data_IF_381621547413
#
_entry.id   IF_381621547413
#
_cell.length_a   1.000
_cell.length_b   1.000
_cell.length_c   1.000
_cell.angle_alpha   90.00
_cell.angle_beta   90.00
_cell.angle_gamma   90.00
#
_symmetry.space_group_name_H-M   'P 1'
#
loop_
_entity.id
_entity.type
_entity.pdbx_description
1 polymer ?
#
# COMPACT_ATOMS: atom_id res chain seq x y z
N UNK A 1 6.52 -7.21 -5.04
CA UNK A 1 6.18 -5.99 -5.84
C UNK A 1 7.28 -5.69 -6.62
N UNK A 2 6.72 -5.63 -7.92
CA UNK A 2 7.72 -5.19 -8.69
C UNK A 2 7.64 -3.75 -8.79
N UNK A 3 8.90 -3.42 -9.39
CA UNK A 3 9.53 -1.91 -8.72
C UNK A 3 8.14 -0.57 -9.30
N UNK A 4 7.31 -0.90 -10.54
CA UNK A 4 6.62 -0.38 -10.69
C UNK A 4 5.27 -0.46 -9.76
N UNK A 5 4.78 -0.98 -9.07
CA UNK A 5 3.86 -1.43 -7.77
C UNK A 5 4.14 -0.42 -6.84
N UNK A 6 5.49 -0.67 -6.18
CA UNK A 6 6.41 0.33 -5.62
C UNK A 6 6.21 1.82 -5.87
N UNK A 7 6.37 2.10 -6.90
CA UNK A 7 6.44 3.39 -7.64
C UNK A 7 4.61 3.95 -7.27
N UNK A 8 4.31 2.88 -7.87
CA UNK A 8 2.69 3.58 -7.80
C UNK A 8 2.24 3.68 -6.30
N UNK A 9 2.54 3.06 -5.45
CA UNK A 9 1.79 3.01 -4.78
C UNK A 9 2.85 4.09 -3.23
N UNK A 10 4.01 4.73 -3.85
CA UNK A 10 4.69 5.68 -3.29
C UNK A 10 3.80 7.16 -4.27
N UNK A 11 3.52 7.25 -5.43
CA UNK A 11 3.12 7.89 -5.82
C UNK A 11 1.30 8.55 -5.20
N UNK A 12 0.49 6.74 -5.11
CA UNK A 12 -0.85 7.39 -4.82
C UNK A 12 -0.60 7.98 -3.07
N UNK A 13 0.27 7.51 -2.47
CA UNK A 13 0.67 8.40 -0.68
C UNK A 13 0.71 9.59 -1.20
N UNK A 14 1.70 10.34 -2.27
CA UNK A 14 2.17 11.52 -2.16
C UNK A 14 1.20 12.42 -2.95
N UNK A 15 0.55 11.89 -3.32
CA UNK A 15 -1.22 12.39 -4.00
C UNK A 15 -2.45 12.32 -2.85
N UNK A 16 -2.48 11.40 -2.43
CA UNK A 16 -3.54 11.66 -1.25
C UNK A 16 -3.01 12.84 -0.10
N UNK A 17 -1.52 13.02 0.12
CA UNK A 17 -1.36 14.15 1.25
C UNK A 17 -1.07 14.99 0.67
N UNK A 18 -0.91 15.19 -0.60
CA UNK A 18 -0.98 16.35 -1.56
C UNK A 18 -2.42 17.00 -1.44
N UNK A 19 -3.21 16.27 -2.00
CA UNK A 19 -4.79 16.33 -2.29
C UNK A 19 -5.42 17.39 -0.68
N UNK A 20 -4.90 16.29 0.50
CA UNK A 20 -5.49 16.77 1.78
C UNK A 20 -4.64 17.98 1.93
N UNK A 21 -3.46 18.28 1.51
CA UNK A 21 -2.69 19.85 2.21
C UNK A 21 -3.39 20.86 1.34
N UNK A 22 -3.80 20.57 -0.30
CA UNK A 22 -4.48 21.59 -1.23
C UNK A 22 -5.65 21.47 -0.97
N UNK A 23 -6.83 20.82 -0.07
CA UNK A 23 -7.61 21.31 0.42
C UNK A 23 -7.74 22.08 1.63
N UNK A 24 -6.58 21.72 2.42
CA UNK A 24 -6.05 22.13 4.14
C UNK A 24 -5.82 23.78 3.48
N UNK A 25 -5.29 23.98 2.14
CA UNK A 25 -4.73 25.69 2.15
C UNK A 25 -5.65 26.14 1.55
N UNK A 26 -6.23 25.24 0.70
CA UNK A 26 -7.64 26.35 -0.21
C UNK A 26 -9.09 26.02 0.55
N UNK A 27 -9.48 26.29 1.37
CA UNK A 27 -11.13 25.64 2.06
C UNK A 27 -12.16 26.44 0.86
N UNK A 28 -11.79 27.47 0.09
CA UNK A 28 -12.80 27.89 -0.83
C UNK A 28 -12.98 26.89 -1.75
N UNK A 29 -12.61 25.39 -2.35
CA UNK A 29 -12.70 24.83 -2.93
C UNK A 29 -13.72 23.38 -2.59
N UNK A 30 -13.44 23.63 -1.24
CA UNK A 30 -14.00 22.40 -0.08
C UNK A 30 -15.85 22.33 -0.51
N UNK A 31 -16.24 22.93 -1.55
CA UNK A 31 -17.74 23.07 -1.78
C UNK A 31 -17.65 21.24 -2.86
N UNK A 32 -19.18 20.51 -2.03
CA UNK A 32 -19.20 19.58 -2.29
C UNK A 32 -19.04 19.16 -3.68
N UNK A 33 -19.33 19.45 -4.89
CA UNK A 33 -19.15 19.46 -6.08
C UNK A 33 -17.55 19.57 -6.52
N UNK A 34 -16.72 19.60 -5.94
CA UNK A 34 -14.92 19.73 -5.86
C UNK A 34 -14.73 18.47 -5.29
N UNK A 35 -15.08 18.29 -3.73
CA UNK A 35 -14.37 17.27 -2.57
C UNK A 35 -14.92 16.35 -2.88
N UNK A 36 -16.27 16.11 -3.28
CA UNK A 36 -16.68 14.67 -3.36
C UNK A 36 -15.88 13.77 -4.96
N UNK A 37 -15.80 14.78 -6.49
CA UNK A 37 -14.48 14.09 -7.10
C UNK A 37 -12.89 13.52 -6.57
N UNK A 38 -13.17 14.43 -5.85
CA UNK A 38 -11.46 14.62 -5.33
C UNK A 38 -11.25 13.46 -4.47
N UNK A 39 -12.21 13.42 -3.44
CA UNK A 39 -12.36 11.97 -2.59
C UNK A 39 -12.89 10.54 -2.95
N UNK A 40 -13.25 10.72 -4.24
CA UNK A 40 -13.74 9.70 -5.01
C UNK A 40 -12.38 9.45 -5.95
N UNK A 41 -11.65 10.15 -6.55
CA UNK A 41 -10.42 9.92 -6.97
C UNK A 41 -9.71 9.06 -5.79
N UNK A 42 -9.42 9.91 -4.47
CA UNK A 42 -8.62 9.25 -3.46
C UNK A 42 -9.22 7.83 -3.13
N UNK A 43 -10.56 7.49 -3.65
CA UNK A 43 -10.88 6.33 -2.92
C UNK A 43 -10.41 5.09 -3.88
N UNK A 44 -10.85 5.54 -5.20
CA UNK A 44 -10.29 4.45 -6.31
C UNK A 44 -8.53 4.33 -6.38
N UNK A 45 -8.06 5.15 -6.14
CA UNK A 45 -6.40 5.23 -5.80
C UNK A 45 -6.08 4.32 -4.88
N UNK A 46 -6.73 4.24 -3.76
CA UNK A 46 -6.48 3.80 -2.48
C UNK A 46 -7.48 1.93 -2.63
N UNK A 47 -8.42 1.75 -3.34
CA UNK A 47 -8.59 0.56 -3.82
C UNK A 47 -7.80 -0.51 -4.35
N UNK A 48 -7.31 0.61 -5.31
CA UNK A 48 -5.71 -0.09 -6.08
C UNK A 48 -4.94 -0.55 -5.39
N UNK A 49 -4.49 0.60 -4.26
CA UNK A 49 -3.01 0.37 -3.50
C UNK A 49 -3.83 -0.95 -3.01
N UNK A 50 -4.52 -1.34 -2.26
CA UNK A 50 -5.31 -1.73 -1.67
C UNK A 50 -5.11 -4.08 -2.34
N UNK A 51 -5.94 -3.68 -3.49
CA UNK A 51 -5.78 -4.92 -3.92
C UNK A 51 -4.13 -4.77 -5.00
N UNK A 52 -3.28 -4.22 -4.97
CA UNK A 52 -1.81 -4.18 -5.04
C UNK A 52 -0.95 -5.20 -4.06
N UNK A 53 -1.04 -4.37 -2.69
CA UNK A 53 -0.74 -5.01 -1.06
C UNK A 53 -1.14 -6.42 -1.00
N UNK A 54 -2.97 -6.81 -1.29
CA UNK A 54 -3.11 -7.50 -1.14
C UNK A 54 -2.18 -8.92 -2.20
N UNK A 55 -2.35 -8.57 -3.43
CA UNK A 55 -2.15 -9.13 -4.12
C UNK A 55 -0.37 -9.97 -3.96
N UNK A 56 0.19 -8.85 -3.46
CA UNK A 56 1.77 -8.86 -2.97
C UNK A 56 1.69 -9.88 -1.46
N UNK A 57 0.62 -9.82 -0.88
CA UNK A 57 0.89 -10.59 0.45
C UNK A 57 0.27 -12.41 0.25
N UNK A 58 -0.35 -12.03 -0.73
CA UNK A 58 -1.02 -13.73 -1.69
C UNK A 58 0.32 -14.53 -2.25
N UNK A 59 1.18 -13.51 -2.91
CA UNK A 59 2.15 -14.25 -4.02
C UNK A 59 3.41 -14.52 -2.69
N UNK A 60 3.47 -13.63 -1.85
CA UNK A 60 4.70 -13.83 -0.87
C UNK A 60 4.67 -15.13 0.25
N UNK A 61 5.33 -16.22 -0.21
CA UNK A 61 5.28 -17.35 0.78
C UNK A 61 6.15 -16.25 2.30
N UNK A 62 5.03 -16.65 3.35
CA UNK A 62 5.11 -16.29 4.72
C UNK A 62 5.88 -17.51 5.53
N UNK A 63 7.13 -17.70 6.40
CA UNK A 63 7.30 -18.90 7.28
C UNK A 63 6.59 -18.86 8.32
N UNK A 64 5.18 -17.98 8.59
CA UNK A 64 4.40 -18.05 9.50
C UNK A 64 3.13 -17.17 9.30
N UNK A 65 2.30 -18.57 8.82
CA UNK A 65 0.63 -18.03 8.36
C UNK A 65 0.57 -16.82 9.26
N UNK A 66 0.43 -16.46 10.91
CA UNK A 66 0.11 -15.83 11.71
C UNK A 66 0.62 -14.32 11.41
N UNK A 67 1.59 -13.73 10.82
CA UNK A 67 2.49 -12.87 10.63
C UNK A 67 1.52 -12.55 9.52
N UNK A 68 1.08 -13.59 8.27
CA UNK A 68 0.28 -13.12 7.42
C UNK A 68 -1.04 -12.48 7.55
N UNK A 69 -1.63 -13.58 8.48
CA UNK A 69 -2.89 -13.04 9.29
C UNK A 69 -3.02 -11.33 10.11
N UNK A 70 -2.12 -11.16 10.44
CA UNK A 70 -1.84 -10.15 11.04
C UNK A 70 -1.77 -8.77 10.41
N UNK A 71 -0.70 -8.68 9.48
CA UNK A 71 -0.35 -7.72 8.94
C UNK A 71 -1.72 -7.82 7.52
N UNK A 72 -2.36 -8.82 7.37
CA UNK A 72 -3.88 -8.77 6.30
C UNK A 72 -4.74 -7.91 7.38
N UNK A 73 -5.02 -8.26 8.82
CA UNK A 73 -5.78 -7.57 9.29
C UNK A 73 -5.47 -6.14 9.62
N UNK A 74 -4.50 -5.74 10.14
CA UNK A 74 -4.01 -4.23 10.22
C UNK A 74 -3.51 -3.22 9.39
N UNK A 75 -3.82 -4.17 7.82
CA UNK A 75 -3.98 -3.51 6.77
C UNK A 75 -5.65 -3.00 6.20
N UNK A 76 -6.50 -3.65 6.59
CA UNK A 76 -7.46 -3.50 6.68
C UNK A 76 -8.42 -3.08 7.02
N UNK A 77 -8.01 -2.76 8.43
CA UNK A 77 -8.07 -2.00 9.68
C UNK A 77 -7.53 -0.75 9.51
N UNK A 78 -6.50 -0.68 9.39
CA UNK A 78 -5.72 0.88 8.81
C UNK A 78 -5.00 1.06 7.50
N UNK A 79 -5.34 1.91 6.64
CA UNK A 79 -5.25 1.66 5.50
C UNK A 79 -3.51 1.89 5.68
N UNK A 80 -3.32 2.92 6.13
CA UNK A 80 -1.72 3.89 6.32
C UNK A 80 -1.24 2.66 6.92
N UNK A 81 -1.43 1.57 7.68
CA UNK A 81 -0.58 0.30 7.53
C UNK A 81 0.16 -0.40 6.55
N UNK A 82 -0.87 -0.81 5.80
CA UNK A 82 -0.11 -0.85 4.38
C UNK A 82 1.18 -0.14 3.59
N UNK A 83 0.99 0.90 3.94
CA UNK A 83 2.27 1.88 3.73
C UNK A 83 3.73 1.21 4.59
N UNK A 84 3.73 1.08 5.77
CA UNK A 84 4.27 0.67 6.46
C UNK A 84 4.57 -0.89 6.49
N UNK A 85 3.90 -1.45 5.72
CA UNK A 85 4.05 -2.70 5.16
C UNK A 85 4.85 -2.76 4.00
N UNK A 86 4.65 -1.82 3.06
CA UNK A 86 5.31 -1.86 1.90
C UNK A 86 6.88 -1.47 1.83
N UNK A 87 7.24 -0.58 3.23
CA UNK A 87 8.35 0.30 3.35
C UNK A 87 9.07 -0.94 3.80
N UNK A 88 8.54 -1.99 4.88
CA UNK A 88 9.16 -2.62 5.82
C UNK A 88 9.08 -3.84 5.20
N UNK A 89 8.35 -4.63 4.56
CA UNK A 89 8.32 -5.86 4.08
C UNK A 89 8.31 -5.92 2.20
N UNK A 90 7.72 -5.01 1.59
CA UNK A 90 7.53 -4.77 0.50
C UNK A 90 8.97 -4.51 -0.42
N UNK A 91 9.77 -3.41 0.26
CA UNK A 91 11.56 -3.31 0.08
C UNK A 91 12.51 -4.48 -0.17
N UNK A 92 11.99 -5.31 1.05
CA UNK A 92 13.05 -6.52 0.96
C UNK A 92 12.88 -7.72 -0.05
N UNK A 93 14.05 -8.44 -0.52
CA UNK A 93 14.47 -9.07 -1.88
C UNK A 93 13.08 -10.15 -1.20
N UNK A 94 12.55 -11.24 -1.74
CA UNK A 94 11.88 -12.16 -1.88
C UNK A 94 13.20 -12.87 -1.60
N UNK A 95 13.43 -13.69 -0.79
CA UNK A 95 14.07 -14.80 -0.23
C UNK A 95 14.00 -15.92 -1.32
N UNK A 96 14.59 -16.03 -2.35
CA UNK A 96 15.28 -17.24 -3.04
C UNK A 96 14.56 -18.32 -2.24
N UNK A 97 13.77 -19.10 -3.08
CA UNK A 97 13.67 -20.62 -2.15
C UNK A 97 15.16 -21.23 -3.22
N UNK A 98 16.23 -20.50 -2.11
CA UNK A 98 17.52 -21.39 -2.63
C UNK A 98 17.84 -22.85 -1.54
N UNK A 99 17.33 -23.48 -3.07
CA UNK A 99 18.15 -25.18 -2.49
C UNK A 99 19.13 -25.49 -0.66
N UNK A 100 18.75 -26.02 -0.01
CA UNK A 100 19.25 -26.07 0.61
C UNK A 100 21.16 -25.81 0.37
N UNK A 101 21.44 -25.13 1.13
CA UNK A 101 22.91 -25.59 2.45
C UNK A 101 23.52 -27.23 2.30
N UNK A 102 23.70 -27.77 1.13
CA UNK A 102 24.17 -29.12 1.22
C UNK A 102 25.88 -29.24 0.30
N UNK A 103 26.31 -28.64 0.16
CA UNK A 103 27.56 -29.11 0.51
C UNK A 103 28.71 -28.51 0.80
N UNK A 104 29.41 -29.23 2.33
CA UNK A 104 29.80 -30.17 1.55
C UNK A 104 31.48 -30.35 1.95
#
# INVERSE_FOLDING_TARGET
>A
MNFFEKLYAIAAIIFEIGLVVFFLLQPQYQRLSILLPACSVGLIVNIIFLFLVFRDIFQRTFDNSRTKYFWLVIILLFWPAGLVYLLRHGFKPRQPVGPASSAG
#
